data_IF_927760585574
#
_entry.id   IF_927760585574
#
_cell.length_a   1.000
_cell.length_b   1.000
_cell.length_c   1.000
_cell.angle_alpha   90.00
_cell.angle_beta   90.00
_cell.angle_gamma   90.00
#
_symmetry.space_group_name_H-M   'P 1'
#
loop_
_entity.id
_entity.type
_entity.pdbx_description
1 polymer ?
#
# COMPACT_ATOMS: atom_id res chain seq x y z
N UNK A 1 -11.69 -4.50 -8.29
CA UNK A 1 -12.08 -3.28 -8.70
C UNK A 1 -12.89 -2.61 -7.48
N UNK A 2 -13.16 -3.31 -6.47
CA UNK A 2 -13.42 -2.98 -4.99
C UNK A 2 -12.60 -1.72 -4.51
N UNK A 3 -11.55 -2.22 -4.57
CA UNK A 3 -10.34 -1.94 -3.95
C UNK A 3 -9.19 -0.72 -4.96
N UNK A 4 -10.05 -0.69 -5.66
CA UNK A 4 -8.84 0.72 -6.33
C UNK A 4 -8.91 1.69 -5.82
N UNK A 5 -7.98 1.85 -4.94
CA UNK A 5 -7.45 3.49 -4.81
C UNK A 5 -7.51 3.89 -5.77
N UNK A 6 -8.26 5.35 -5.97
CA UNK A 6 -8.18 6.56 -7.04
C UNK A 6 -6.51 6.65 -7.66
N UNK A 7 -6.82 6.23 -8.74
CA UNK A 7 -5.35 6.65 -9.87
C UNK A 7 -4.78 8.43 -9.53
N UNK A 8 -3.71 8.26 -8.29
CA UNK A 8 -3.65 9.51 -8.63
C UNK A 8 -1.92 9.17 -9.28
N UNK A 9 -1.79 10.12 -10.33
CA UNK A 9 -0.90 10.33 -11.15
C UNK A 9 0.55 10.33 -10.27
N UNK A 10 1.74 9.13 -10.07
CA UNK A 10 2.46 9.36 -9.26
C UNK A 10 3.72 9.24 -9.95
N UNK A 11 4.76 9.73 -9.31
CA UNK A 11 6.29 10.41 -9.73
C UNK A 11 6.62 8.57 -9.33
N UNK A 12 7.01 8.12 -10.43
CA UNK A 12 7.75 6.57 -10.22
C UNK A 12 9.18 6.84 -10.21
N UNK A 13 9.96 6.28 -9.19
CA UNK A 13 11.46 6.36 -9.31
C UNK A 13 12.08 5.39 -8.07
N UNK A 14 13.36 4.64 -8.80
CA UNK A 14 13.99 3.75 -8.16
C UNK A 14 14.77 4.29 -7.11
N UNK A 15 15.03 3.09 -6.23
CA UNK A 15 15.89 3.99 -5.23
C UNK A 15 16.78 4.34 -5.18
N UNK A 16 17.68 3.78 -6.26
CA UNK A 16 18.94 4.15 -6.66
C UNK A 16 19.26 5.31 -7.30
N UNK A 17 18.60 5.63 -8.40
CA UNK A 17 18.44 6.92 -9.23
C UNK A 17 17.99 8.21 -8.02
N UNK A 18 16.93 7.66 -6.94
CA UNK A 18 16.57 8.83 -6.15
C UNK A 18 17.92 9.33 -5.58
N UNK A 19 18.33 8.33 -4.94
CA UNK A 19 19.45 8.36 -3.89
C UNK A 19 20.62 9.47 -4.50
N UNK A 20 21.09 8.89 -5.58
CA UNK A 20 21.83 9.80 -6.71
C UNK A 20 21.61 11.08 -6.50
N UNK A 21 20.20 11.61 -6.96
CA UNK A 21 19.84 12.73 -7.39
C UNK A 21 19.77 13.82 -5.83
N UNK A 22 19.71 12.79 -5.02
CA UNK A 22 20.45 13.88 -3.46
C UNK A 22 21.81 13.63 -3.60
N UNK A 23 22.28 13.37 -3.58
CA UNK A 23 24.02 13.28 -3.63
C UNK A 23 23.84 14.59 -4.50
N UNK A 24 23.55 14.44 -5.69
CA UNK A 24 23.46 15.46 -6.42
C UNK A 24 23.38 16.77 -5.75
N UNK A 25 21.84 16.88 -5.81
CA UNK A 25 21.53 17.97 -4.62
C UNK A 25 22.29 19.05 -3.53
N UNK A 26 22.49 17.93 -2.98
CA UNK A 26 23.17 18.27 -1.73
C UNK A 26 24.68 18.67 -2.04
N UNK A 27 25.14 18.27 -3.15
CA UNK A 27 26.74 18.77 -3.81
C UNK A 27 26.05 20.17 -4.40
N UNK A 28 25.01 21.40 -4.53
CA UNK A 28 24.30 22.13 -5.10
C UNK A 28 24.34 23.49 -3.92
N UNK A 29 24.42 22.51 -2.76
CA UNK A 29 24.18 22.95 -1.64
C UNK A 29 22.25 23.16 -1.06
N UNK A 30 22.04 22.29 -2.00
CA UNK A 30 19.91 21.82 -1.39
C UNK A 30 19.96 21.38 -0.25
N UNK A 31 18.70 21.57 0.96
CA UNK A 31 18.73 20.82 1.68
C UNK A 31 17.80 19.48 1.13
N UNK A 32 18.79 18.30 1.53
CA UNK A 32 17.93 16.67 1.11
C UNK A 32 18.10 15.94 2.66
N UNK A 33 18.26 16.62 3.91
CA UNK A 33 18.68 15.75 4.96
C UNK A 33 19.56 14.55 4.85
N UNK A 34 19.68 14.27 5.84
CA UNK A 34 21.02 13.48 6.20
C UNK A 34 21.21 12.25 5.52
N UNK A 35 22.08 12.05 4.15
CA UNK A 35 22.59 11.05 3.25
C UNK A 35 23.60 10.31 3.92
N UNK A 36 24.03 10.21 5.07
CA UNK A 36 24.69 9.62 5.91
C UNK A 36 24.25 8.55 7.16
N UNK A 37 22.95 7.89 7.40
CA UNK A 37 22.21 7.25 7.98
C UNK A 37 22.55 6.31 7.38
N UNK A 38 22.99 5.32 8.37
CA UNK A 38 23.31 3.82 8.44
C UNK A 38 22.34 3.12 8.34
N UNK A 39 22.10 2.00 6.98
CA UNK A 39 20.74 1.28 7.02
C UNK A 39 21.36 -0.11 7.10
N UNK A 40 20.71 -1.04 7.75
CA UNK A 40 21.06 -2.58 7.87
C UNK A 40 20.13 -3.18 7.30
N UNK A 41 19.63 -3.35 5.57
CA UNK A 41 18.50 -3.86 5.07
C UNK A 41 18.06 -5.14 5.35
N UNK A 42 16.93 -5.60 6.06
CA UNK A 42 16.77 -7.15 5.60
C UNK A 42 16.87 -7.68 4.68
N UNK A 43 17.46 -8.85 4.93
CA UNK A 43 17.61 -9.79 4.04
C UNK A 43 16.85 -9.59 3.17
N UNK A 44 16.65 -9.21 1.82
CA UNK A 44 15.80 -9.76 0.56
C UNK A 44 15.81 -11.31 0.36
N UNK A 45 14.87 -12.00 0.69
CA UNK A 45 14.74 -13.32 0.03
C UNK A 45 15.81 -13.66 -1.39
N UNK A 46 15.81 -14.52 -1.69
CA UNK A 46 16.47 -14.46 -3.30
C UNK A 46 15.54 -15.01 -4.09
N UNK A 47 14.66 -14.57 -5.07
CA UNK A 47 13.60 -15.18 -6.06
C UNK A 47 12.24 -14.84 -5.91
N UNK A 48 11.88 -13.53 -5.45
CA UNK A 48 10.70 -12.89 -6.04
C UNK A 48 11.05 -12.34 -7.63
N UNK A 49 10.47 -13.29 -8.32
CA UNK A 49 10.45 -13.08 -9.87
C UNK A 49 9.17 -11.93 -10.01
N UNK A 50 9.18 -10.47 -10.20
CA UNK A 50 8.29 -9.59 -10.57
C UNK A 50 7.42 -10.20 -11.69
N UNK A 51 6.41 -11.11 -11.03
CA UNK A 51 5.29 -10.84 -12.21
C UNK A 51 4.96 -9.77 -13.03
N UNK A 52 5.39 -9.26 -13.89
CA UNK A 52 5.08 -8.05 -14.17
C UNK A 52 3.30 -7.45 -14.21
N UNK A 53 2.66 -6.82 -13.49
CA UNK A 53 1.64 -6.05 -13.75
C UNK A 53 1.86 -5.06 -15.01
N UNK A 54 0.88 -4.86 -15.97
CA UNK A 54 1.33 -3.79 -17.34
C UNK A 54 1.23 -2.56 -16.55
N UNK A 55 2.05 -2.13 -16.80
CA UNK A 55 2.54 0.00 -16.01
C UNK A 55 1.90 0.34 -16.83
N UNK A 56 0.77 0.99 -16.24
CA UNK A 56 -0.25 1.96 -17.36
C UNK A 56 0.18 3.40 -16.69
N UNK A 57 0.73 3.81 -17.05
CA UNK A 57 0.96 5.54 -16.46
C UNK A 57 1.74 6.09 -15.36
N UNK A 58 2.72 5.54 -15.10
CA UNK A 58 3.76 5.50 -14.60
C UNK A 58 5.25 6.24 -15.54
N UNK A 59 5.23 8.27 -15.54
CA UNK A 59 6.57 8.24 -16.00
C UNK A 59 8.05 7.91 -15.15
N UNK A 60 8.58 7.44 -16.26
CA UNK A 60 10.13 7.21 -15.61
C UNK A 60 11.02 8.12 -15.54
N UNK A 61 11.79 7.94 -14.75
CA UNK A 61 13.17 9.40 -14.83
C UNK A 61 13.31 9.60 -16.78
N UNK A 62 13.86 8.07 -17.11
CA UNK A 62 14.07 8.51 -18.83
C UNK A 62 12.74 8.97 -19.48
N UNK A 63 11.46 8.85 -19.42
CA UNK A 63 10.56 9.49 -20.04
C UNK A 63 10.34 11.33 -19.45
N UNK A 64 11.01 10.98 -18.20
CA UNK A 64 11.06 12.62 -17.79
C UNK A 64 12.22 13.34 -18.57
N UNK A 65 12.73 12.97 -18.58
CA UNK A 65 14.29 13.26 -19.37
C UNK A 65 13.75 13.62 -20.78
N UNK A 66 13.10 12.68 -21.71
CA UNK A 66 13.01 13.05 -22.66
C UNK A 66 12.05 14.00 -22.95
N UNK A 67 11.14 14.11 -22.24
CA UNK A 67 9.93 15.22 -21.84
C UNK A 67 10.40 16.51 -21.84
N UNK A 68 11.51 16.73 -20.68
CA UNK A 68 11.98 17.62 -20.42
C UNK A 68 12.98 18.47 -21.64
N UNK A 69 13.67 17.40 -22.35
CA UNK A 69 14.04 17.72 -23.58
C UNK A 69 13.19 18.38 -24.24
N UNK A 70 11.62 17.56 -24.79
CA UNK A 70 11.14 17.96 -26.18
C UNK A 70 9.94 19.46 -25.09
N UNK A 71 10.33 19.51 -24.06
CA UNK A 71 9.26 20.40 -23.39
C UNK A 71 10.16 22.05 -23.91
N UNK A 72 11.92 21.89 -23.35
CA UNK A 72 13.00 23.03 -23.36
C UNK A 72 12.97 23.30 -24.84
N UNK A 73 13.08 22.18 -25.66
CA UNK A 73 12.81 22.73 -26.74
C UNK A 73 12.29 23.26 -27.50
N UNK A 74 10.76 23.10 -27.11
CA UNK A 74 9.55 23.81 -28.04
C UNK A 74 9.36 25.04 -26.92
N UNK A 75 9.70 25.49 -25.88
CA UNK A 75 9.31 26.97 -25.24
C UNK A 75 10.85 27.76 -25.37
N UNK A 76 11.81 27.58 -25.79
CA UNK A 76 13.22 28.23 -25.67
C UNK A 76 13.68 28.82 -27.43
N UNK A 77 12.90 27.90 -28.48
CA UNK A 77 12.69 28.53 -29.11
C UNK A 77 14.81 28.79 -30.08
N UNK A 78 15.64 28.03 -29.42
CA UNK A 78 16.57 27.87 -30.15
C UNK A 78 17.86 26.65 -30.19
N UNK A 79 18.41 26.44 -30.67
CA UNK A 79 19.61 25.46 -31.03
C UNK A 79 20.09 25.46 -29.72
N UNK A 80 20.01 24.06 -29.16
CA UNK A 80 19.73 23.33 -27.73
C UNK A 80 20.89 22.98 -27.19
N UNK A 81 21.92 23.80 -26.73
CA UNK A 81 23.29 23.39 -26.14
C UNK A 81 22.71 22.17 -25.17
N UNK A 82 23.19 20.99 -24.62
CA UNK A 82 22.83 20.48 -23.96
C UNK A 82 22.46 20.88 -22.39
N UNK A 83 21.36 20.76 -21.74
CA UNK A 83 20.97 21.72 -20.46
C UNK A 83 22.19 21.77 -19.57
N UNK A 84 22.59 22.86 -19.05
CA UNK A 84 23.56 22.53 -17.72
C UNK A 84 23.05 21.45 -16.45
N UNK A 85 23.90 20.28 -16.33
CA UNK A 85 23.34 19.59 -15.31
C UNK A 85 22.88 20.04 -14.14
N UNK A 86 22.92 21.05 -13.52
CA UNK A 86 22.94 21.35 -12.33
C UNK A 86 21.62 21.87 -11.95
N UNK A 87 21.36 23.34 -13.44
CA UNK A 87 19.80 23.34 -13.59
C UNK A 87 18.96 22.32 -13.96
N UNK A 88 19.33 21.65 -14.44
CA UNK A 88 18.34 19.88 -14.20
C UNK A 88 18.18 19.82 -13.07
N UNK A 89 19.38 19.55 -12.14
CA UNK A 89 19.12 18.98 -10.97
C UNK A 89 18.56 19.75 -9.83
N UNK A 90 18.18 21.32 -9.92
CA UNK A 90 17.50 21.74 -9.58
C UNK A 90 16.37 21.80 -9.98
N UNK A 91 15.97 21.97 -10.95
CA UNK A 91 14.65 21.68 -11.53
C UNK A 91 14.24 20.28 -11.10
N UNK A 92 14.70 18.95 -11.14
CA UNK A 92 14.44 17.67 -10.20
C UNK A 92 13.91 17.83 -8.86
N UNK A 93 14.52 18.44 -8.09
CA UNK A 93 14.62 18.96 -6.75
C UNK A 93 13.12 19.57 -6.56
N UNK A 94 13.05 20.52 -7.05
CA UNK A 94 11.56 21.67 -7.05
C UNK A 94 10.54 20.61 -7.75
N UNK A 95 10.95 19.85 -8.40
CA UNK A 95 9.62 18.58 -8.44
C UNK A 95 9.41 17.51 -7.52
N UNK A 96 10.56 17.30 -6.85
CA UNK A 96 10.31 15.97 -5.82
C UNK A 96 9.67 16.96 -4.52
N UNK A 97 10.27 18.20 -4.28
CA UNK A 97 9.66 19.12 -3.07
C UNK A 97 8.13 19.39 -3.43
N UNK A 98 7.40 19.30 -4.57
CA UNK A 98 6.16 19.87 -4.93
C UNK A 98 5.15 18.16 -5.17
N UNK A 99 5.81 17.27 -5.42
CA UNK A 99 5.29 16.09 -5.54
C UNK A 99 4.17 15.59 -4.64
N UNK A 100 2.88 15.05 -4.83
CA UNK A 100 2.20 14.82 -3.65
C UNK A 100 2.05 12.95 -3.64
N UNK A 101 2.02 12.72 -4.36
CA UNK A 101 2.36 10.94 -5.19
C UNK A 101 3.95 10.70 -5.24
N UNK A 102 4.20 9.77 -4.35
CA UNK A 102 5.51 9.07 -5.24
C UNK A 102 5.27 7.70 -4.93
N UNK A 103 6.12 7.14 -5.90
CA UNK A 103 5.89 4.97 -5.60
C UNK A 103 7.83 5.08 -6.27
N UNK A 104 8.43 4.62 -5.06
CA UNK A 104 9.59 4.06 -5.22
C UNK A 104 9.69 2.54 -5.15
N UNK A 105 10.35 2.20 -6.16
CA UNK A 105 10.47 0.97 -6.82
C UNK A 105 12.14 0.41 -6.57
N UNK A 106 12.63 -1.30 -6.04
CA UNK A 106 13.79 -1.63 -6.23
C UNK A 106 14.37 -0.80 -7.23
N UNK A 107 16.04 -1.59 -7.39
CA UNK A 107 17.18 -0.99 -8.45
C UNK A 107 16.33 -2.07 -9.72
N UNK A 108 16.34 -1.68 -10.83
CA UNK A 108 16.37 -2.58 -11.77
C UNK A 108 17.23 -3.52 -11.89
N UNK A 109 17.04 -4.67 -12.76
CA UNK A 109 17.72 -6.00 -12.82
C UNK A 109 19.65 -5.61 -13.53
N UNK A 110 19.38 -4.52 -14.23
CA UNK A 110 20.71 -3.60 -15.00
C UNK A 110 21.15 -2.46 -14.38
N UNK A 111 21.18 -2.07 -13.50
CA UNK A 111 22.05 -0.60 -13.16
C UNK A 111 22.98 -0.17 -13.85
N UNK A 112 22.97 1.02 -14.32
CA UNK A 112 24.13 1.41 -14.66
C UNK A 112 25.25 1.97 -13.79
N UNK A 113 26.55 1.37 -13.86
CA UNK A 113 27.74 1.27 -13.72
C UNK A 113 27.68 2.81 -12.13
N UNK A 114 27.50 3.87 -13.08
CA UNK A 114 27.05 5.50 -12.32
C UNK A 114 26.74 5.09 -11.04
N UNK A 115 25.55 4.40 -10.68
CA UNK A 115 24.36 4.37 -10.08
C UNK A 115 24.50 3.18 -9.34
N UNK A 116 25.64 2.27 -9.10
CA UNK A 116 25.60 0.94 -8.78
C UNK A 116 25.94 0.43 -7.34
N UNK A 117 26.61 2.11 -6.95
CA UNK A 117 27.31 1.85 -5.46
C UNK A 117 26.05 2.79 -4.44
N UNK A 118 24.98 3.23 -5.44
CA UNK A 118 23.78 3.97 -4.52
C UNK A 118 22.98 3.10 -4.19
N UNK A 119 22.15 3.16 -2.98
CA UNK A 119 22.87 4.09 -1.51
C UNK A 119 23.68 3.38 -0.34
N UNK A 120 24.53 2.25 -1.30
CA UNK A 120 25.23 1.65 -0.54
C UNK A 120 24.04 0.88 0.98
N UNK A 121 25.12 1.00 2.47
CA UNK A 121 24.58 0.64 3.25
C UNK A 121 23.87 2.08 3.72
N UNK A 122 23.60 2.85 2.87
CA UNK A 122 22.91 4.34 3.67
C UNK A 122 21.44 4.27 3.33
N UNK A 123 20.51 5.14 4.45
CA UNK A 123 19.04 5.25 3.78
C UNK A 123 18.92 6.31 3.24
N UNK A 124 17.77 6.07 2.15
CA UNK A 124 17.13 7.57 1.72
C UNK A 124 16.07 8.53 2.21
N UNK A 125 16.91 9.59 2.59
CA UNK A 125 16.02 10.83 2.89
C UNK A 125 14.92 11.14 2.03
N UNK A 126 13.69 11.40 2.65
CA UNK A 126 12.35 11.70 1.68
C UNK A 126 12.33 13.09 2.38
N UNK A 127 12.87 13.92 3.29
CA UNK A 127 12.96 15.38 3.55
C UNK A 127 12.62 16.36 2.27
N UNK A 128 12.95 16.06 1.00
CA UNK A 128 12.75 16.91 0.11
C UNK A 128 11.67 16.88 -0.18
N UNK A 129 10.93 16.10 0.17
CA UNK A 129 9.46 15.47 -0.53
C UNK A 129 7.92 15.91 0.60
N UNK A 130 8.61 17.60 0.50
CA UNK A 130 7.55 18.59 1.45
C UNK A 130 5.95 18.38 1.21
N UNK A 131 5.43 17.72 -0.15
CA UNK A 131 4.42 18.48 -0.54
C UNK A 131 3.75 16.51 -0.36
N UNK A 132 4.24 15.41 -0.27
CA UNK A 132 3.86 14.11 -0.13
C UNK A 132 2.45 13.69 0.57
N UNK A 133 1.62 13.51 -0.08
CA UNK A 133 0.65 12.85 0.94
C UNK A 133 0.49 11.47 0.28
N UNK A 134 0.67 11.07 -0.83
CA UNK A 134 0.75 9.08 -1.51
C UNK A 134 1.92 9.05 -1.62
N UNK A 135 2.12 8.03 -0.36
CA UNK A 135 3.85 7.05 -0.73
C UNK A 135 3.47 5.44 -1.06
N UNK A 136 4.22 5.15 -1.85
CA UNK A 136 4.42 3.21 -2.81
C UNK A 136 5.26 2.92 -1.97
N UNK A 137 5.64 2.33 -1.34
CA UNK A 137 7.00 1.23 -1.83
C UNK A 137 6.78 0.09 -1.78
N UNK A 138 7.31 -0.30 -2.85
CA UNK A 138 7.28 -2.08 -3.93
C UNK A 138 8.42 -2.58 -4.00
N UNK A 139 8.50 -3.13 -3.20
CA UNK A 139 10.08 -4.36 -3.13
C UNK A 139 11.47 -3.31 -2.12
N UNK A 140 10.39 -2.70 -1.28
CA UNK A 140 11.48 -1.70 -1.01
C UNK A 140 11.48 -1.50 0.60
N UNK A 141 12.19 -2.02 1.24
CA UNK A 141 12.63 -1.97 2.91
C UNK A 141 12.06 -0.56 3.14
N UNK A 142 10.95 -0.35 4.12
CA UNK A 142 10.58 1.29 4.58
C UNK A 142 12.08 1.57 5.92
N UNK A 143 12.64 0.37 6.56
CA UNK A 143 13.63 0.98 7.19
C UNK A 143 14.93 1.14 6.25
N UNK A 144 15.14 1.36 4.86
CA UNK A 144 15.83 1.78 3.88
C UNK A 144 15.32 3.22 3.58
N UNK A 145 14.60 3.83 4.47
CA UNK A 145 14.11 5.15 4.23
C UNK A 145 14.12 5.95 5.32
N UNK A 146 14.22 7.44 5.45
CA UNK A 146 14.33 8.41 6.31
C UNK A 146 13.33 9.21 6.16
N UNK A 147 13.04 9.89 7.07
CA UNK A 147 11.59 10.87 7.48
C UNK A 147 10.87 10.72 7.67
N UNK A 148 10.49 9.27 8.36
CA UNK A 148 9.24 9.08 8.95
C UNK A 148 8.38 9.53 10.17
N UNK A 149 9.11 10.52 10.95
CA UNK A 149 9.09 11.30 11.99
C UNK A 149 7.93 12.26 10.97
N UNK A 150 8.16 12.69 10.07
CA UNK A 150 7.46 13.69 9.11
C UNK A 150 6.08 13.49 8.32
N UNK A 151 7.32 11.91 7.58
CA UNK A 151 6.16 11.36 6.93
C UNK A 151 4.79 10.88 7.61
N UNK A 152 4.88 9.91 8.89
CA UNK A 152 3.65 10.08 9.49
C UNK A 152 2.38 11.10 9.66
N UNK A 153 2.91 12.95 9.80
CA UNK A 153 1.79 13.13 9.87
C UNK A 153 1.25 13.90 8.88
N UNK A 154 1.80 13.82 7.69
CA UNK A 154 1.10 14.09 6.47
C UNK A 154 0.83 12.98 5.44
N UNK A 155 1.00 11.79 5.35
CA UNK A 155 0.47 10.81 4.40
C UNK A 155 -1.26 10.45 4.76
N UNK A 156 -1.36 10.65 3.57
CA UNK A 156 -2.76 10.19 3.69
C UNK A 156 -3.13 8.80 3.42
N UNK A 157 -2.27 8.33 1.94
CA UNK A 157 -1.93 6.85 2.00
C UNK A 157 -0.65 6.34 1.78
N UNK A 158 -0.62 5.14 2.40
CA UNK A 158 0.47 4.56 2.80
C UNK A 158 0.67 3.04 2.07
N UNK A 159 1.18 2.79 1.07
CA UNK A 159 1.34 1.30 0.42
C UNK A 159 2.84 0.66 0.65
N UNK A 160 2.85 -0.42 1.00
CA UNK A 160 4.17 -0.95 1.45
C UNK A 160 3.82 -2.48 0.84
N UNK A 161 4.23 -2.89 -0.01
CA UNK A 161 3.46 -4.13 -0.58
C UNK A 161 5.18 -4.78 -0.90
N UNK A 162 5.09 -5.81 -1.19
CA UNK A 162 6.48 -7.63 -1.52
C UNK A 162 7.90 -7.28 -0.42
N UNK A 163 7.63 -6.63 0.57
CA UNK A 163 8.57 -6.43 1.50
C UNK A 163 9.03 -7.44 2.41
N UNK A 164 8.21 -8.03 2.84
CA UNK A 164 8.65 -9.68 3.63
C UNK A 164 8.36 -8.96 5.01
N UNK A 165 7.66 -8.21 5.40
CA UNK A 165 7.38 -7.48 6.56
C UNK A 165 6.35 -8.57 7.79
N UNK A 166 6.56 -9.48 8.62
CA UNK A 166 6.09 -9.81 9.62
C UNK A 166 5.01 -9.25 10.78
N UNK A 167 5.91 -8.18 10.94
CA UNK A 167 4.86 -7.25 11.74
C UNK A 167 5.11 -5.37 11.44
N UNK A 168 3.87 -4.99 11.76
CA UNK A 168 3.47 -3.64 11.38
C UNK A 168 4.11 -2.72 12.05
N UNK A 169 4.40 -2.89 13.57
CA UNK A 169 5.14 -2.38 14.39
C UNK A 169 5.97 -1.17 13.99
N UNK A 170 7.12 -2.41 13.53
CA UNK A 170 8.30 -1.78 12.67
C UNK A 170 7.76 -0.52 11.97
N UNK A 171 6.68 -0.75 11.17
CA UNK A 171 6.21 0.74 10.26
C UNK A 171 6.04 1.70 10.60
N UNK A 172 5.09 1.59 11.81
CA UNK A 172 4.06 2.69 12.21
C UNK A 172 4.76 3.11 13.59
N UNK A 173 5.57 2.23 14.02
CA UNK A 173 5.93 2.79 15.83
C UNK A 173 7.49 3.05 15.30
N UNK A 174 7.64 1.58 15.21
CA UNK A 174 9.38 2.01 15.06
C UNK A 174 10.36 3.08 14.47
N UNK A 175 10.22 3.05 13.21
CA UNK A 175 10.81 4.14 11.94
C UNK A 175 10.46 5.07 12.58
N UNK A 176 9.09 5.59 13.27
CA UNK A 176 8.83 7.40 13.50
C UNK A 176 9.59 7.42 14.45
N UNK A 177 9.76 6.30 15.52
CA UNK A 177 10.59 7.14 17.22
C UNK A 177 12.18 6.94 16.40
N UNK A 178 12.85 5.99 15.57
CA UNK A 178 13.91 6.05 15.36
C UNK A 178 14.11 7.76 14.71
N UNK A 179 13.28 8.14 13.81
CA UNK A 179 13.86 9.47 13.07
C UNK A 179 13.23 10.50 13.81
N UNK A 180 12.56 10.53 14.87
CA UNK A 180 12.26 11.43 15.34
C UNK A 180 13.08 11.48 16.65
N UNK A 181 13.94 10.63 17.14
CA UNK A 181 14.92 10.46 18.12
C UNK A 181 14.02 10.54 19.28
N UNK A 182 13.34 9.53 19.51
CA UNK A 182 11.91 9.84 20.78
C UNK A 182 11.16 8.88 21.66
N UNK A 183 10.98 8.65 22.75
CA UNK A 183 10.84 7.41 22.89
C UNK A 183 9.30 7.09 23.20
N UNK A 184 8.17 8.30 22.53
CA UNK A 184 6.72 7.98 22.32
C UNK A 184 6.45 8.39 21.01
N UNK A 185 5.71 8.13 20.40
CA UNK A 185 4.73 8.77 19.30
C UNK A 185 4.54 10.05 19.57
N UNK A 186 4.34 10.53 18.28
CA UNK A 186 3.82 12.09 18.42
C UNK A 186 2.46 11.91 18.19
N UNK A 187 1.73 13.07 19.05
CA UNK A 187 -0.02 12.76 18.65
C UNK A 187 -0.50 12.75 17.91
N UNK A 188 -0.04 13.24 17.05
CA UNK A 188 -0.42 13.65 15.49
C UNK A 188 0.06 12.73 14.32
N UNK A 189 1.00 11.60 14.85
CA UNK A 189 1.40 11.04 13.89
C UNK A 189 0.36 9.87 13.76
N UNK A 190 0.53 9.40 12.25
CA UNK A 190 -0.78 8.77 11.24
C UNK A 190 -2.28 9.45 11.50
N UNK A 191 -2.77 10.61 11.89
CA UNK A 191 -3.86 10.76 12.20
C UNK A 191 -4.43 11.36 10.89
N UNK A 192 -3.72 11.56 9.77
CA UNK A 192 -3.83 12.15 8.11
C UNK A 192 -4.44 10.74 7.56
N UNK A 193 -4.13 9.79 7.79
CA UNK A 193 -3.82 8.60 7.10
C UNK A 193 -5.39 7.77 6.92
N UNK A 194 -6.02 7.62 5.79
CA UNK A 194 -7.05 7.06 5.48
C UNK A 194 -6.94 5.77 4.72
N UNK A 195 -5.91 5.47 4.08
CA UNK A 195 -6.11 4.44 3.26
C UNK A 195 -4.52 3.55 3.48
N UNK A 196 -4.18 2.41 3.96
CA UNK A 196 -3.36 1.79 4.00
C UNK A 196 -3.48 0.08 3.23
N UNK A 197 -2.13 -0.13 2.65
CA UNK A 197 -1.95 -1.07 2.07
C UNK A 197 -1.03 -1.99 2.26
N UNK A 198 -0.90 -3.02 3.20
CA UNK A 198 -0.01 -3.78 3.35
C UNK A 198 -0.13 -5.22 2.79
N UNK A 199 -0.45 -4.86 1.38
CA UNK A 199 -0.64 -6.65 0.64
C UNK A 199 0.37 -6.91 0.62
N UNK A 200 0.80 -8.14 0.26
CA UNK A 200 1.72 -9.42 -0.36
C UNK A 200 3.11 -9.21 0.50
N UNK A 201 3.04 -9.61 1.74
CA UNK A 201 3.69 -9.27 2.96
C UNK A 201 3.38 -10.84 4.02
N UNK A 202 4.24 -11.13 4.81
CA UNK A 202 4.28 -11.71 5.87
C UNK A 202 3.03 -11.97 6.99
N UNK A 203 2.53 -11.24 6.81
CA UNK A 203 2.20 -10.51 8.29
C UNK A 203 0.99 -11.70 8.82
N UNK A 204 1.30 -12.08 9.94
CA UNK A 204 0.63 -13.17 10.80
C UNK A 204 -0.46 -12.98 11.76
N UNK A 205 -0.68 -11.41 12.40
CA UNK A 205 -1.42 -10.66 12.88
C UNK A 205 -1.56 -8.75 12.49
N UNK A 206 -2.05 -8.53 13.32
CA UNK A 206 -2.20 -6.95 13.38
C UNK A 206 -2.26 -6.96 15.00
N UNK A 207 -1.38 -6.16 15.38
CA UNK A 207 -1.40 -5.74 16.93
C UNK A 207 -2.56 -4.56 17.28
N UNK A 208 -3.17 -4.76 18.22
CA UNK A 208 -4.08 -3.61 18.85
C UNK A 208 -3.45 -2.00 19.36
N UNK A 209 -2.07 -1.83 19.45
CA UNK A 209 -0.99 -1.03 19.24
C UNK A 209 -0.83 0.13 17.70
N UNK A 210 -1.20 -0.86 16.79
CA UNK A 210 -1.11 0.17 15.51
C UNK A 210 -2.45 0.34 15.41
N UNK A 211 -3.97 -0.08 15.98
CA UNK A 211 -5.10 0.00 15.33
C UNK A 211 -5.15 1.50 16.01
N UNK A 212 -4.78 1.65 17.29
CA UNK A 212 -5.12 2.70 18.03
C UNK A 212 -4.56 4.17 17.61
N UNK A 213 -3.63 3.58 16.77
CA UNK A 213 -2.86 4.71 16.63
C UNK A 213 -3.17 5.51 14.86
N UNK A 214 -4.30 5.02 13.79
CA UNK A 214 -4.77 5.18 13.03
C UNK A 214 -6.44 5.71 13.16
N UNK A 215 -6.57 6.64 13.59
CA UNK A 215 -8.36 7.44 13.70
C UNK A 215 -8.70 7.50 12.94
N UNK A 216 -7.78 8.06 11.69
CA UNK A 216 -8.66 8.11 10.18
C UNK A 216 -8.79 7.21 9.50
N UNK A 217 -8.58 5.74 9.65
CA UNK A 217 -7.81 4.76 8.63
C UNK A 217 -9.75 4.52 8.43
N UNK A 218 -10.04 4.51 6.87
CA UNK A 218 -10.89 4.49 6.25
C UNK A 218 -10.57 2.97 5.53
N UNK A 219 -9.94 2.42 4.64
CA UNK A 219 -9.65 1.46 3.88
C UNK A 219 -8.09 0.76 4.44
N UNK A 220 -7.99 -0.55 4.61
CA UNK A 220 -7.38 -1.51 4.74
C UNK A 220 -7.14 -2.50 3.99
N UNK A 221 -6.14 -2.77 3.40
CA UNK A 221 -5.31 -3.83 2.47
C UNK A 221 -4.47 -4.36 2.95
N UNK A 222 -5.17 -6.01 3.81
CA UNK A 222 -3.98 -6.86 4.25
C UNK A 222 -4.10 -7.86 3.31
N UNK A 223 -4.57 -8.44 2.25
CA UNK A 223 -4.51 -9.12 0.81
C UNK A 223 -3.15 -9.81 0.94
N UNK A 224 -3.35 -10.94 0.37
CA UNK A 224 -1.97 -11.97 0.54
C UNK A 224 -0.99 -12.00 1.21
N UNK A 225 -1.52 -12.44 2.58
CA UNK A 225 -0.60 -12.29 3.85
C UNK A 225 -0.96 -13.89 4.47
N UNK A 226 -0.47 -13.90 5.55
CA UNK A 226 -0.34 -15.16 6.72
C UNK A 226 -1.78 -15.16 7.58
N UNK A 227 -2.78 -13.92 7.84
CA UNK A 227 -3.58 -13.91 8.27
C UNK A 227 -4.55 -15.34 8.94
N UNK A 228 -4.99 -15.83 9.96
CA UNK A 228 -5.42 -17.05 9.94
C UNK A 228 -7.02 -16.81 10.39
N UNK A 229 -7.26 -15.47 10.66
CA UNK A 229 -8.13 -14.96 11.11
C UNK A 229 -8.85 -13.43 11.09
N UNK A 230 -9.71 -13.05 10.61
CA UNK A 230 -9.80 -11.17 10.85
C UNK A 230 -9.34 -10.89 12.40
N UNK A 231 -8.67 -10.17 12.01
CA UNK A 231 -7.87 -9.21 13.44
C UNK A 231 -8.91 -8.81 13.98
N UNK A 232 -9.08 -9.31 15.39
CA UNK A 232 -9.55 -8.76 16.44
C UNK A 232 -9.42 -7.46 16.61
N UNK A 233 -8.08 -6.57 16.77
CA UNK A 233 -7.85 -5.69 16.54
C UNK A 233 -8.37 -4.39 16.09
N UNK A 234 -9.09 -4.95 14.76
CA UNK A 234 -9.78 -4.11 14.05
C UNK A 234 -10.37 -3.24 14.81
N UNK A 235 -11.05 -4.12 15.59
CA UNK A 235 -12.56 -3.13 16.33
C UNK A 235 -12.43 -1.48 17.37
N UNK A 236 -11.09 -1.43 16.81
CA UNK A 236 -10.51 0.04 17.38
C UNK A 236 -10.54 1.00 16.33
N UNK A 237 -11.15 0.61 14.87
CA UNK A 237 -10.86 1.35 14.13
C UNK A 237 -12.48 1.87 13.72
N UNK A 238 -12.71 2.63 14.25
CA UNK A 238 -14.26 3.46 14.34
C UNK A 238 -14.77 3.95 12.87
N UNK A 239 -13.43 4.53 11.74
CA UNK A 239 -13.62 4.95 11.00
C UNK A 239 -13.60 3.99 9.68
N UNK A 240 -12.99 2.37 9.85
CA UNK A 240 -12.91 1.53 8.67
C UNK A 240 -14.40 0.77 7.88
N UNK A 241 -14.05 1.67 6.56
CA UNK A 241 -15.67 1.26 6.02
C UNK A 241 -14.95 0.46 4.91
N UNK A 242 -13.77 0.13 4.72
CA UNK A 242 -13.67 -0.72 3.25
C UNK A 242 -12.20 -2.03 3.92
N UNK A 243 -12.55 -3.56 4.07
CA UNK A 243 -11.17 -4.08 4.29
C UNK A 243 -10.87 -5.48 3.56
N UNK A 244 -9.92 -5.08 2.80
CA UNK A 244 -9.57 -6.34 2.16
C UNK A 244 -8.82 -7.63 2.55
N UNK A 245 -8.56 -8.71 2.81
CA UNK A 245 -8.62 -9.81 3.56
C UNK A 245 -8.17 -10.87 2.54
N UNK A 246 -8.16 -10.41 1.92
CA UNK A 246 -8.29 -11.99 0.49
C UNK A 246 -6.99 -12.45 0.61
N UNK A 247 -6.78 -13.67 0.03
CA UNK A 247 -5.50 -14.37 -0.61
C UNK A 247 -4.60 -14.65 1.21
N UNK A 248 -5.68 -14.76 2.08
CA UNK A 248 -5.20 -15.35 3.34
C UNK A 248 -5.70 -16.88 3.74
N UNK A 249 -5.25 -17.26 4.91
CA UNK A 249 -5.89 -18.43 5.10
C UNK A 249 -7.27 -18.46 6.59
N UNK A 250 -7.67 -17.32 6.15
CA UNK A 250 -9.24 -17.49 6.88
C UNK A 250 -9.91 -18.51 6.34
N UNK A 251 -10.68 -19.20 7.97
CA UNK A 251 -11.15 -20.41 7.93
C UNK A 251 -12.51 -19.89 8.21
N UNK A 252 -12.34 -19.15 9.41
CA UNK A 252 -13.96 -19.04 9.90
C UNK A 252 -14.19 -17.16 9.87
N UNK A 253 -14.89 -17.01 9.80
CA UNK A 253 -15.81 -15.62 10.17
C UNK A 253 -16.53 -15.30 11.41
N UNK A 254 -16.56 -16.07 12.37
CA UNK A 254 -17.58 -15.92 13.51
C UNK A 254 -17.19 -14.92 14.25
N UNK A 255 -17.77 -14.70 15.05
CA UNK A 255 -17.54 -12.91 15.58
C UNK A 255 -17.28 -11.57 14.94
N UNK A 256 -16.75 -12.15 13.69
CA UNK A 256 -16.16 -10.80 12.63
C UNK A 256 -17.08 -9.48 13.03
N UNK A 257 -18.71 -9.26 13.08
CA UNK A 257 -19.28 -8.53 13.82
C UNK A 257 -18.52 -7.31 15.05
N UNK A 258 -17.96 -8.09 16.01
CA UNK A 258 -17.22 -7.75 16.77
C UNK A 258 -15.99 -6.75 16.14
N UNK A 259 -15.59 -7.26 15.00
CA UNK A 259 -13.90 -6.65 14.42
C UNK A 259 -14.32 -5.88 13.97
N UNK A 260 -15.68 -5.47 13.26
CA UNK A 260 -16.23 -4.99 12.18
C UNK A 260 -17.65 -4.24 12.32
N UNK A 261 -17.37 -3.30 13.55
CA UNK A 261 -18.91 -2.50 13.50
C UNK A 261 -19.23 -1.73 12.20
N UNK A 262 -18.59 -1.17 11.74
CA UNK A 262 -18.97 -0.21 10.40
C UNK A 262 -18.45 -0.28 8.89
N UNK A 263 -18.31 -1.73 8.94
CA UNK A 263 -17.78 -2.14 7.71
C UNK A 263 -19.03 -1.74 6.83
N UNK A 264 -18.66 -1.63 5.60
CA UNK A 264 -19.66 -1.46 4.03
C UNK A 264 -19.22 -2.06 3.16
N UNK A 265 -17.85 -2.53 2.74
CA UNK A 265 -17.29 -3.27 1.91
C UNK A 265 -15.99 -4.25 2.30
N UNK A 266 -16.39 -5.46 2.15
CA UNK A 266 -15.61 -6.65 2.43
C UNK A 266 -15.10 -7.58 1.85
N UNK A 267 -13.77 -8.01 1.51
CA UNK A 267 -13.16 -8.42 0.33
C UNK A 267 -12.50 -9.86 1.08
N UNK A 268 -13.33 -11.22 1.23
CA UNK A 268 -12.38 -12.60 1.81
C UNK A 268 -12.46 -13.29 0.37
N UNK A 269 -12.13 -13.17 -0.69
CA UNK A 269 -11.84 -13.96 -1.55
C UNK A 269 -10.65 -14.61 -1.53
N UNK A 270 -10.38 -15.83 -2.32
CA UNK A 270 -8.79 -16.48 -1.82
C UNK A 270 -8.80 -17.23 -0.62
N UNK A 271 -9.85 -17.26 0.43
CA UNK A 271 -9.51 -17.81 1.54
C UNK A 271 -10.36 -19.10 2.26
N UNK A 272 -10.16 -19.86 3.05
CA UNK A 272 -10.68 -21.32 3.35
C UNK A 272 -12.54 -21.35 4.25
N UNK A 273 -13.10 -20.45 3.92
CA UNK A 273 -14.27 -20.34 4.33
C UNK A 273 -15.53 -21.55 3.64
N UNK A 274 -15.87 -22.25 4.84
CA UNK A 274 -17.06 -23.23 4.69
C UNK A 274 -18.38 -22.85 4.96
N UNK A 275 -18.27 -21.71 6.13
CA UNK A 275 -19.69 -21.22 6.59
C UNK A 275 -19.43 -19.90 6.68
N UNK A 276 -20.69 -18.50 6.35
CA UNK A 276 -20.53 -17.20 6.34
C UNK A 276 -21.34 -17.10 7.78
N UNK A 277 -21.05 -18.01 8.49
CA UNK A 277 -21.83 -17.37 10.46
C UNK A 277 -20.92 -16.55 11.02
N UNK A 278 -22.03 -15.40 11.21
CA UNK A 278 -22.03 -14.28 12.02
C UNK A 278 -21.43 -13.09 10.63
N UNK A 279 -21.52 -13.37 9.58
CA UNK A 279 -21.23 -12.08 8.55
C UNK A 279 -23.15 -11.50 8.30
N UNK A 280 -24.24 -12.37 9.17
CA UNK A 280 -25.60 -11.84 9.09
C UNK A 280 -25.68 -10.40 10.12
N UNK A 281 -24.44 -10.60 11.19
CA UNK A 281 -24.56 -9.31 12.39
C UNK A 281 -23.78 -8.25 11.72
N UNK A 282 -23.61 -7.82 10.49
CA UNK A 282 -22.58 -6.61 9.53
C UNK A 282 -23.53 -5.90 8.96
N UNK A 283 -24.39 -5.38 9.85
CA UNK A 283 -25.67 -4.42 9.13
C UNK A 283 -25.49 -3.24 8.36
N UNK A 284 -24.10 -2.81 8.28
CA UNK A 284 -23.69 -1.95 7.55
C UNK A 284 -22.96 -2.49 5.96
N UNK A 285 -22.94 -3.90 6.14
CA UNK A 285 -22.41 -4.30 4.94
C UNK A 285 -22.92 -4.22 3.43
N UNK A 286 -22.31 -3.42 2.26
CA UNK A 286 -23.11 -2.92 0.99
C UNK A 286 -22.42 -3.94 -0.03
N UNK A 287 -21.28 -4.68 0.41
CA UNK A 287 -20.24 -5.26 -0.68
C UNK A 287 -19.99 -6.20 0.36
N UNK A 288 -19.93 -7.46 -0.85
CA UNK A 288 -18.52 -8.95 -0.40
C UNK A 288 -18.17 -9.26 -1.23
N UNK A 289 -17.02 -9.83 -1.20
CA UNK A 289 -16.50 -10.83 -2.23
C UNK A 289 -15.66 -11.83 -1.83
N UNK A 290 -16.43 -13.06 -1.93
CA UNK A 290 -16.33 -14.34 -1.44
C UNK A 290 -16.05 -15.69 -2.39
N UNK A 291 -15.48 -14.72 -3.34
CA UNK A 291 -14.86 -15.52 -4.83
C UNK A 291 -13.79 -16.82 -4.13
N UNK A 292 -13.71 -17.69 -5.09
CA UNK A 292 -12.42 -18.75 -4.75
C UNK A 292 -12.05 -18.83 -3.01
N UNK A 293 -13.38 -18.97 -2.42
CA UNK A 293 -13.69 -19.96 -0.88
C UNK A 293 -13.66 -21.62 -0.82
N UNK A 294 -14.62 -22.28 -0.14
CA UNK A 294 -15.02 -23.48 0.07
C UNK A 294 -16.15 -23.46 0.42
N UNK A 295 -17.31 -22.68 0.30
CA UNK A 295 -19.09 -22.79 0.34
C UNK A 295 -19.30 -23.73 -0.56
N UNK A 296 -20.03 -24.77 0.11
CA UNK A 296 -20.98 -25.78 -0.60
C UNK A 296 -21.96 -25.49 -0.70
N UNK A 297 -22.72 -25.16 0.55
CA UNK A 297 -24.17 -25.43 0.95
C UNK A 297 -24.53 -24.04 0.19
N UNK A 298 -25.76 -23.76 -0.43
CA UNK A 298 -25.93 -22.28 -0.50
C UNK A 298 -26.68 -21.57 -0.42
N UNK A 299 -27.34 -22.06 1.35
CA UNK A 299 -27.98 -21.55 2.22
C UNK A 299 -27.11 -20.62 3.32
N UNK A 300 -25.79 -20.67 3.24
CA UNK A 300 -24.57 -19.83 3.37
C UNK A 300 -24.38 -18.45 2.94
N UNK A 301 -24.84 -18.65 1.63
CA UNK A 301 -25.52 -17.28 1.21
C UNK A 301 -26.33 -16.73 1.30
N UNK A 302 -27.29 -17.49 1.49
CA UNK A 302 -29.10 -17.03 2.32
C UNK A 302 -28.73 -16.52 3.52
N UNK A 303 -27.75 -16.36 3.89
CA UNK A 303 -27.67 -15.69 5.80
C UNK A 303 -27.05 -13.70 5.36
N UNK A 304 -26.61 -13.30 3.97
CA UNK A 304 -26.66 -12.65 3.55
C UNK A 304 -27.68 -11.93 2.82
N UNK A 305 -28.85 -12.67 3.01
CA UNK A 305 -30.17 -11.89 2.66
C UNK A 305 -30.86 -11.20 3.41
N UNK A 306 -30.11 -11.55 4.64
CA UNK A 306 -31.00 -10.18 6.05
C UNK A 306 -30.21 -9.20 5.94
N UNK A 307 -28.92 -8.98 5.65
CA UNK A 307 -28.58 -7.75 5.91
C UNK A 307 -29.23 -6.65 5.07
N UNK A 308 -29.53 -5.27 5.51
CA UNK A 308 -30.45 -4.31 5.20
C UNK A 308 -30.04 -3.75 3.97
N UNK A 309 -28.54 -3.60 3.40
CA UNK A 309 -27.83 -2.52 2.93
C UNK A 309 -26.82 -3.40 2.05
N UNK A 310 -27.19 -4.74 1.73
CA UNK A 310 -26.35 -6.10 0.88
C UNK A 310 -27.05 -5.37 -0.30
N UNK A 311 -26.04 -5.12 -1.61
CA UNK A 311 -26.08 -4.68 -2.67
C UNK A 311 -25.33 -5.80 -3.80
N UNK A 312 -24.27 -6.14 -3.79
CA UNK A 312 -23.21 -6.67 -4.52
C UNK A 312 -23.04 -8.40 -3.64
N UNK A 313 -22.74 -9.22 -4.00
CA UNK A 313 -21.90 -10.34 -3.23
C UNK A 313 -21.68 -11.20 -4.83
N UNK A 314 -20.00 -10.95 -4.53
CA UNK A 314 -19.48 -12.30 -5.35
C UNK A 314 -18.99 -14.08 -4.74
N UNK A 315 -19.88 -14.95 -5.54
CA UNK A 315 -19.37 -15.99 -4.99
C UNK A 315 -18.71 -17.17 -5.87
N UNK A 316 -18.28 -16.38 -6.93
CA UNK A 316 -17.52 -17.15 -8.03
C UNK A 316 -16.28 -18.03 -7.58
N UNK A 317 -16.66 -19.57 -8.28
CA UNK A 317 -14.94 -20.48 -7.75
C UNK A 317 -15.07 -21.23 -6.40
N UNK A 318 -16.62 -21.08 -6.33
CA UNK A 318 -16.60 -22.28 -4.86
C UNK A 318 -17.38 -23.18 -5.31
N UNK A 319 -17.39 -24.38 -4.07
CA UNK A 319 -17.91 -25.58 -4.62
C UNK A 319 -19.36 -26.06 -4.65
N UNK A 320 -19.90 -24.99 -4.30
CA UNK A 320 -21.11 -24.89 -4.19
C UNK A 320 -22.09 -24.32 -5.85
N UNK A 321 -21.27 -23.91 -6.65
CA UNK A 321 -21.48 -23.54 -8.12
C UNK A 321 -21.38 -24.78 -8.72
N UNK A 322 -20.65 -26.06 -8.77
CA UNK A 322 -20.35 -27.47 -9.19
C UNK A 322 -20.62 -28.33 -8.75
N UNK A 323 -21.22 -28.44 -6.84
CA UNK A 323 -22.14 -29.22 -6.86
C UNK A 323 -23.85 -28.87 -6.82
N UNK A 324 -24.13 -27.40 -7.05
CA UNK A 324 -25.67 -27.65 -7.23
C UNK A 324 -25.64 -27.02 -9.08
N UNK A 325 -26.00 -27.64 -9.79
CA UNK A 325 -26.75 -27.58 -10.74
C UNK A 325 -27.32 -25.82 -11.03
N UNK A 326 -28.39 -25.76 -10.05
CA UNK A 326 -29.62 -24.52 -10.08
C UNK A 326 -28.59 -23.51 -8.87
N UNK A 327 -27.25 -24.05 -8.18
CA UNK A 327 -26.88 -22.93 -7.02
C UNK A 327 -27.28 -21.51 -7.01
N UNK A 328 -27.16 -20.80 -8.58
CA UNK A 328 -27.47 -19.46 -8.84
C UNK A 328 -29.06 -19.26 -8.85
N UNK A 329 -29.85 -19.82 -9.05
CA UNK A 329 -30.99 -19.86 -8.90
C UNK A 329 -31.64 -20.03 -7.31
N UNK A 330 -31.12 -20.88 -6.84
CA UNK A 330 -31.27 -21.36 -5.12
C UNK A 330 -31.00 -20.06 -4.62
N UNK A 331 -29.40 -19.38 -4.66
CA UNK A 331 -28.77 -17.73 -4.10
C UNK A 331 -30.17 -17.21 -4.20
N UNK A 332 -30.32 -16.48 -5.96
CA UNK A 332 -31.23 -15.48 -5.96
C UNK A 332 -32.42 -15.64 -5.08
N UNK A 333 -33.11 -17.42 -4.89
CA UNK A 333 -34.13 -17.14 -3.81
C UNK A 333 -34.41 -16.73 -2.49
N UNK A 334 -33.26 -16.56 -1.77
CA UNK A 334 -32.81 -15.75 -0.66
C UNK A 334 -33.05 -14.50 -0.49
N UNK A 335 -32.56 -13.75 -1.89
CA UNK A 335 -33.07 -12.53 -2.01
C UNK A 335 -34.06 -11.46 -2.63
N UNK A 336 -35.18 -12.59 -2.97
CA UNK A 336 -36.77 -12.22 -3.45
C UNK A 336 -37.33 -12.00 -2.28
#
# INVERSE_FOLDING_TARGET
ALFRAERVCALEIDVHHLYYLLVRCEGLGFDVGPLDVPCTPRRSLPGVVSTGIPHSDAYSIASIQQTIQSSVSTWWGGTIDAPDPDRLYAYLYSVLSRVSSLRITPPPTSVHSAFADFPGEHATPLFVCKGIRHLALDGVDPASIVGWDRLSIQLTSLVCTHISMADVTDLFVGLVLRDAHIESLPAAAWHALQYACLAYNELTFIPSSMTTILPSLRYLDVSHNLLNAVPPALESLDQLQALNVSGNMIDSVLGIYLSLPHIRILNLGGNRLESLCGVERLHTLEQIDLRTNMIQDPGEVGRLATLPQISHVWIHSNPLLTTHPDARVACFYFFA
#
